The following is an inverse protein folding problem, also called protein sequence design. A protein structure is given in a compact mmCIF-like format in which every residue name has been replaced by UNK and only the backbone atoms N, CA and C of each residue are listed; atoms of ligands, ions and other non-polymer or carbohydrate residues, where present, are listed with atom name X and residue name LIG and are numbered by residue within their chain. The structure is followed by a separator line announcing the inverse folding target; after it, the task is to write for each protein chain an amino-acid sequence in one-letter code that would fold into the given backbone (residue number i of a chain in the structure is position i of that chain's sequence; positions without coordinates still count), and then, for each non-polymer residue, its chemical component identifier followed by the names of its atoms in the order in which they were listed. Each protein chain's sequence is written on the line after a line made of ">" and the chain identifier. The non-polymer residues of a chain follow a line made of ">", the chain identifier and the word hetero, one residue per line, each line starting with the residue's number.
data_IF_558713648386
#
_entry.id   IF_558713648386
#
_cell.length_a   1.000
_cell.length_b   1.000
_cell.length_c   1.000
_cell.angle_alpha   90.00
_cell.angle_beta   90.00
_cell.angle_gamma   90.00
#
_symmetry.space_group_name_H-M   'P 1'
#
loop_
_entity.id
_entity.type
_entity.pdbx_description
1 polymer ?
#
# COMPACT_ATOMS: atom_id res chain seq x y z
N UNK A 1 36.65 -18.79 36.74
CA UNK A 1 36.10 -17.70 37.43
C UNK A 1 36.21 -16.59 36.16
N UNK A 2 34.53 -16.25 35.85
CA UNK A 2 34.40 -15.58 34.12
C UNK A 2 34.42 -14.14 34.91
N UNK A 3 35.47 -12.97 34.61
CA UNK A 3 35.30 -11.93 34.88
C UNK A 3 34.16 -10.92 34.08
N UNK A 4 33.24 -10.78 34.67
CA UNK A 4 32.33 -9.68 33.57
C UNK A 4 32.62 -8.40 33.51
N UNK A 5 33.29 -7.96 33.04
CA UNK A 5 33.37 -6.30 32.88
C UNK A 5 31.82 -5.52 32.91
N UNK A 6 31.40 -4.62 33.66
CA UNK A 6 30.34 -4.08 33.50
C UNK A 6 30.07 -3.20 32.28
N UNK A 7 31.38 -2.33 31.49
CA UNK A 7 31.06 -1.74 29.94
C UNK A 7 30.85 -2.95 29.20
N UNK A 8 31.09 -4.01 29.04
CA UNK A 8 30.50 -4.69 28.22
C UNK A 8 28.87 -5.40 28.01
N UNK A 9 28.38 -4.82 29.38
CA UNK A 9 27.11 -4.89 29.47
C UNK A 9 26.09 -3.77 29.58
N UNK A 10 26.86 -2.82 28.75
CA UNK A 10 26.11 -1.66 27.72
C UNK A 10 26.34 -1.28 26.48
N UNK A 11 25.11 -1.14 25.73
CA UNK A 11 24.87 -0.86 24.27
C UNK A 11 25.15 0.54 24.19
N UNK A 12 25.92 0.42 22.82
CA UNK A 12 26.07 1.60 22.35
C UNK A 12 24.84 2.03 21.64
N UNK A 13 24.39 3.19 21.81
CA UNK A 13 22.72 3.82 21.80
C UNK A 13 22.94 4.16 20.04
N UNK A 14 23.71 4.66 19.83
CA UNK A 14 23.53 4.98 18.01
C UNK A 14 23.81 3.58 17.44
N UNK A 15 24.64 2.78 17.40
CA UNK A 15 24.67 1.69 16.66
C UNK A 15 23.60 0.96 16.83
N UNK A 16 22.50 0.93 18.19
CA UNK A 16 21.54 -0.09 18.18
C UNK A 16 20.06 0.89 17.70
N UNK A 17 20.40 2.11 17.76
CA UNK A 17 19.22 3.13 17.09
C UNK A 17 19.27 3.07 15.93
N UNK A 18 20.67 2.98 15.18
CA UNK A 18 20.62 2.98 13.39
C UNK A 18 20.18 1.65 13.40
N UNK A 19 20.76 0.38 13.56
CA UNK A 19 20.21 -0.79 13.10
C UNK A 19 18.58 -1.27 13.58
N UNK A 20 18.21 -0.25 14.82
CA UNK A 20 16.52 -0.52 14.80
C UNK A 20 15.90 0.11 13.45
N UNK A 21 16.69 1.32 13.11
CA UNK A 21 16.03 2.17 12.29
C UNK A 21 16.06 2.08 10.58
N UNK A 22 17.34 1.33 10.39
CA UNK A 22 17.60 0.73 9.26
C UNK A 22 16.58 -0.69 8.94
N UNK A 23 16.35 -1.65 9.81
CA UNK A 23 15.56 -3.35 9.88
C UNK A 23 14.04 -2.37 10.09
N UNK A 24 13.89 -1.54 10.35
CA UNK A 24 12.02 -0.84 10.68
C UNK A 24 11.60 -0.53 8.93
N UNK A 25 12.78 0.36 8.65
CA UNK A 25 12.80 0.77 6.97
C UNK A 25 12.32 -0.88 6.35
N UNK A 26 13.24 -1.47 6.48
CA UNK A 26 12.99 -2.68 5.26
C UNK A 26 11.75 -4.00 5.45
N UNK A 27 11.62 -3.83 6.98
CA UNK A 27 10.63 -4.34 6.86
C UNK A 27 9.13 -3.68 6.82
N UNK A 28 8.79 -2.57 6.61
CA UNK A 28 7.58 -1.12 6.43
C UNK A 28 7.77 -1.30 5.23
N UNK A 29 9.21 -1.65 4.08
CA UNK A 29 8.99 -1.52 2.81
C UNK A 29 8.92 -2.45 2.18
N UNK A 30 8.86 -3.91 2.85
CA UNK A 30 8.39 -4.98 2.34
C UNK A 30 7.00 -5.53 2.31
N UNK A 31 6.26 -5.01 3.98
CA UNK A 31 4.99 -4.57 4.00
C UNK A 31 4.13 -4.41 2.91
N UNK A 32 4.38 -3.02 2.55
CA UNK A 32 3.85 -2.25 1.35
C UNK A 32 4.14 -2.58 0.22
N UNK A 33 5.18 -3.47 -0.26
CA UNK A 33 5.49 -4.54 -1.66
C UNK A 33 4.45 -5.78 -1.24
N UNK A 34 4.21 -6.06 -0.21
CA UNK A 34 3.33 -7.43 -0.28
C UNK A 34 2.00 -6.76 -0.33
N UNK A 35 1.08 -5.58 0.25
CA UNK A 35 -0.12 -5.20 0.71
C UNK A 35 -0.09 -4.74 -1.06
N UNK A 36 0.34 -3.93 -1.82
CA UNK A 36 0.40 -3.72 -3.21
C UNK A 36 0.69 -4.90 -4.04
N UNK A 37 1.20 -5.51 -3.46
CA UNK A 37 1.06 -7.16 -4.38
C UNK A 37 -0.20 -7.90 -4.28
N UNK A 38 -0.41 -7.91 -3.13
CA UNK A 38 -1.88 -8.62 -3.11
C UNK A 38 -2.93 -7.45 -3.66
N UNK A 39 -2.95 -6.69 -3.09
CA UNK A 39 -3.71 -6.01 -4.04
C UNK A 39 -3.89 -6.06 -5.71
N UNK A 40 -2.43 -6.06 -6.38
CA UNK A 40 -2.83 -6.20 -7.74
C UNK A 40 -3.28 -7.28 -8.39
N UNK A 41 -3.21 -8.83 -7.21
CA UNK A 41 -3.24 -9.65 -7.68
C UNK A 41 -4.76 -10.32 -7.40
N UNK A 42 -5.64 -9.07 -6.68
CA UNK A 42 -7.51 -9.15 -6.37
C UNK A 42 -7.82 -8.81 -7.75
N UNK A 43 -6.89 -7.77 -8.39
CA UNK A 43 -7.86 -7.28 -9.78
C UNK A 43 -7.42 -7.99 -11.33
N UNK A 44 -8.44 -9.02 -11.34
CA UNK A 44 -8.30 -10.41 -12.08
C UNK A 44 -9.01 -9.21 -13.65
N UNK A 45 -8.13 -9.51 -15.12
CA UNK A 45 -8.94 -9.50 -16.26
C UNK A 45 -10.78 -9.55 -16.35
N UNK A 46 -11.07 -8.90 -17.12
CA UNK A 46 -12.33 -8.66 -17.03
C UNK A 46 -12.49 -7.51 -17.82
N UNK A 47 -13.76 -7.63 -18.70
CA UNK A 47 -14.65 -6.52 -19.30
C UNK A 47 -15.29 -6.03 -18.44
N UNK A 48 -15.79 -4.80 -18.45
CA UNK A 48 -16.59 -3.73 -18.36
C UNK A 48 -16.53 -4.06 -16.26
N UNK A 49 -17.65 -3.44 -15.68
CA UNK A 49 -17.93 -2.91 -14.10
C UNK A 49 -17.54 -4.16 -13.01
N UNK A 50 -16.50 -4.87 -12.43
CA UNK A 50 -16.74 -5.65 -11.33
C UNK A 50 -18.20 -5.50 -10.72
N UNK A 51 -18.93 -6.57 -9.83
CA UNK A 51 -19.92 -6.51 -8.95
C UNK A 51 -19.54 -5.68 -7.56
N UNK A 52 -20.36 -5.12 -7.11
CA UNK A 52 -20.14 -4.35 -5.80
C UNK A 52 -19.43 -5.21 -4.47
N UNK A 53 -18.71 -4.82 -4.15
CA UNK A 53 -17.85 -5.72 -2.73
C UNK A 53 -16.26 -6.46 -3.48
N UNK A 54 -16.80 -6.73 -4.54
CA UNK A 54 -15.67 -7.16 -5.91
C UNK A 54 -14.62 -6.25 -6.04
N UNK A 55 -13.18 -6.49 -5.94
CA UNK A 55 -11.96 -5.76 -6.21
C UNK A 55 -12.54 -5.38 -8.46
N UNK A 56 -11.66 -4.21 -8.38
CA UNK A 56 -11.99 -3.80 -9.46
C UNK A 56 -11.46 -4.88 -10.53
N UNK A 57 -11.81 -4.73 -11.67
CA UNK A 57 -11.71 -5.86 -13.17
C UNK A 57 -10.54 -5.09 -13.95
N UNK A 58 -9.46 -5.63 -13.84
CA UNK A 58 -8.14 -4.89 -14.83
C UNK A 58 -8.62 -5.26 -16.26
N UNK A 59 -8.36 -4.01 -16.64
CA UNK A 59 -8.67 -3.70 -18.04
C UNK A 59 -7.69 -4.06 -18.98
N UNK A 60 -7.77 -3.81 -20.21
CA UNK A 60 -6.70 -3.80 -21.42
C UNK A 60 -5.55 -2.96 -21.16
N UNK A 61 -6.07 -1.23 -20.91
CA UNK A 61 -5.61 -0.22 -20.76
C UNK A 61 -5.30 -0.43 -18.67
N UNK A 62 -4.49 -1.08 -18.10
CA UNK A 62 -4.44 -1.16 -16.43
C UNK A 62 -3.95 -0.27 -16.00
N UNK A 63 -4.84 1.44 -15.86
CA UNK A 63 -4.20 2.38 -15.40
C UNK A 63 -4.21 2.52 -13.65
N UNK A 64 -5.37 1.78 -13.12
CA UNK A 64 -5.67 1.46 -11.53
C UNK A 64 -4.61 0.69 -11.14
N UNK A 65 -4.19 -0.49 -11.83
CA UNK A 65 -3.31 -1.38 -11.69
C UNK A 65 -1.81 -1.53 -11.82
N UNK A 66 -1.41 -0.07 -12.72
CA UNK A 66 0.02 0.38 -12.92
C UNK A 66 0.24 1.29 -11.91
N UNK A 67 -0.73 2.39 -11.31
CA UNK A 67 -0.66 3.03 -10.53
C UNK A 67 -0.83 2.82 -8.63
N UNK A 68 -0.66 1.64 -8.63
CA UNK A 68 -0.39 1.10 -7.21
C UNK A 68 1.00 1.65 -6.38
N UNK A 69 1.16 2.31 -6.00
CA UNK A 69 2.16 2.92 -4.93
C UNK A 69 2.62 2.12 -3.71
N UNK A 70 3.75 2.81 -3.03
CA UNK A 70 3.74 2.51 -1.45
C UNK A 70 5.43 3.25 -1.73
N UNK A 71 4.90 4.15 -0.44
CA UNK A 71 6.19 4.85 -0.06
C UNK A 71 6.62 4.93 1.76
N UNK A 72 7.71 4.89 2.06
CA UNK A 72 7.99 5.06 3.22
C UNK A 72 8.05 6.39 3.75
N UNK A 73 7.68 6.55 4.71
CA UNK A 73 7.52 7.74 5.19
C UNK A 73 8.33 7.53 6.35
N UNK A 74 9.90 8.57 6.44
CA UNK A 74 10.72 8.95 7.41
C UNK A 74 10.40 9.56 8.84
N UNK A 75 9.47 10.25 8.24
CA UNK A 75 9.04 11.40 9.57
C UNK A 75 8.05 10.62 10.57
N UNK A 76 6.53 10.11 9.75
CA UNK A 76 6.28 9.77 10.66
C UNK A 76 6.30 7.91 11.49
N UNK A 77 7.57 7.74 10.08
CA UNK A 77 8.21 6.08 10.50
C UNK A 77 7.03 5.23 9.53
N UNK A 78 6.27 5.27 9.08
CA UNK A 78 5.08 4.82 8.60
C UNK A 78 5.23 4.27 6.90
N UNK A 79 4.57 3.30 6.42
CA UNK A 79 4.14 2.84 4.95
C UNK A 79 3.34 3.58 4.59
N UNK A 80 2.65 4.04 3.80
CA UNK A 80 1.82 4.80 2.96
C UNK A 80 1.70 3.73 1.38
N UNK A 81 0.42 3.12 1.23
CA UNK A 81 0.35 1.78 0.60
C UNK A 81 -1.17 2.57 -0.54
N UNK A 82 -1.26 2.58 -1.65
CA UNK A 82 -2.29 3.01 -2.36
C UNK A 82 -2.19 3.27 -3.86
N UNK A 83 -3.67 3.72 -4.65
CA UNK A 83 -3.21 4.49 -5.61
C UNK A 83 -3.15 6.03 -5.92
N UNK A 84 -2.30 6.33 -7.01
CA UNK A 84 -2.26 7.84 -7.60
C UNK A 84 -3.39 8.21 -7.64
N UNK A 85 -4.27 8.87 -7.72
CA UNK A 85 -5.12 9.93 -8.45
C UNK A 85 -4.99 9.41 -9.89
N UNK A 86 -6.22 8.70 -10.10
CA UNK A 86 -5.75 8.62 -12.11
C UNK A 86 -6.28 10.11 -12.66
N UNK A 87 -5.34 10.59 -13.59
CA UNK A 87 -6.01 11.61 -14.41
C UNK A 87 -6.40 13.14 -13.59
N UNK A 88 -6.02 12.79 -12.16
CA UNK A 88 -6.48 14.29 -11.31
C UNK A 88 -8.13 13.72 -10.88
N UNK A 89 -8.54 12.24 -11.48
CA UNK A 89 -9.88 12.23 -10.47
C UNK A 89 -9.79 11.19 -9.22
N UNK A 90 -11.01 11.42 -8.07
CA UNK A 90 -11.15 10.63 -7.11
C UNK A 90 -11.27 8.92 -7.61
N UNK A 91 -11.35 8.50 -9.09
CA UNK A 91 -11.73 6.97 -8.92
C UNK A 91 -11.39 6.33 -8.24
N UNK A 92 -10.12 6.35 -7.79
CA UNK A 92 -9.74 5.03 -6.75
C UNK A 92 -10.18 5.04 -5.60
N UNK A 93 -10.47 6.25 -5.06
CA UNK A 93 -11.02 6.85 -3.75
C UNK A 93 -12.91 6.24 -3.53
N UNK A 94 -13.38 6.33 -4.57
CA UNK A 94 -14.54 6.22 -4.93
C UNK A 94 -14.78 4.48 -5.05
N UNK A 95 -13.71 4.07 -6.02
CA UNK A 95 -13.48 2.57 -5.71
C UNK A 95 -13.66 1.87 -4.48
N UNK A 96 -12.27 2.25 -3.43
CA UNK A 96 -12.51 1.76 -2.30
C UNK A 96 -13.65 2.16 -1.50
N UNK A 97 -14.47 3.25 -1.05
CA UNK A 97 -15.26 3.69 -0.66
C UNK A 97 -16.63 3.72 -1.12
N UNK A 98 -16.71 3.38 -2.22
CA UNK A 98 -18.36 4.11 -2.96
C UNK A 98 -18.42 5.73 -2.93
N UNK A 99 -19.22 5.93 -3.29
CA UNK A 99 -19.94 7.53 -3.29
C UNK A 99 -21.00 7.58 -4.46
N UNK A 100 -21.47 9.21 -4.44
CA UNK A 100 -21.91 9.65 -5.40
C UNK A 100 -20.41 10.60 -6.07
N UNK A 101 -20.58 10.49 -7.07
CA UNK A 101 -19.70 11.16 -7.99
C UNK A 101 -20.42 11.43 -9.38
N UNK A 102 -19.90 12.56 -9.66
CA UNK A 102 -20.28 13.31 -11.22
C UNK A 102 -18.92 12.80 -12.09
N UNK A 103 -20.09 12.35 -13.01
CA UNK A 103 -19.38 11.30 -14.65
C UNK A 103 -18.83 12.73 -15.55
N UNK A 104 -18.37 13.23 -15.87
CA UNK A 104 -18.38 14.22 -17.51
C UNK A 104 -18.62 13.00 -18.03
N UNK A 105 -19.40 13.13 -19.24
CA UNK A 105 -19.84 12.80 -20.50
C UNK A 105 -19.12 13.60 -21.54
N UNK A 106 -17.80 12.83 -22.25
CA UNK A 106 -17.36 13.35 -23.35
C UNK A 106 -17.71 13.50 -24.36
N UNK A 107 -17.67 14.27 -25.42
CA UNK A 107 -17.87 14.01 -26.86
C UNK A 107 -16.66 13.22 -27.45
N UNK A 108 -16.68 13.13 -28.51
CA UNK A 108 -16.06 12.22 -30.06
C UNK A 108 -14.52 13.00 -29.72
N UNK A 109 -15.07 14.24 -29.63
CA UNK A 109 -13.45 15.10 -30.05
C UNK A 109 -12.86 15.57 -28.23
N UNK A 110 -13.44 14.97 -27.24
CA UNK A 110 -12.85 14.93 -25.88
C UNK A 110 -12.95 15.87 -24.91
N UNK A 111 -13.98 17.07 -25.74
CA UNK A 111 -14.92 17.93 -24.90
C UNK A 111 -15.63 17.58 -23.80
N UNK A 112 -15.70 18.05 -22.44
CA UNK A 112 -17.17 17.39 -21.84
C UNK A 112 -18.00 18.17 -22.17
N UNK A 113 -18.88 17.60 -22.64
CA UNK A 113 -20.26 17.80 -22.90
C UNK A 113 -21.59 18.13 -21.92
N UNK A 114 -21.70 17.20 -20.95
CA UNK A 114 -22.54 16.97 -20.36
C UNK A 114 -21.86 16.25 -19.18
N UNK A 115 -22.28 16.43 -17.14
CA UNK A 115 -21.55 15.80 -16.47
C UNK A 115 -22.82 15.59 -15.60
N UNK A 116 -22.44 13.94 -15.41
CA UNK A 116 -23.83 13.41 -14.92
C UNK A 116 -23.55 13.17 -13.33
N UNK A 117 -24.39 12.85 -12.47
CA UNK A 117 -24.71 12.59 -11.29
C UNK A 117 -24.50 10.83 -11.33
N UNK A 118 -23.84 10.02 -10.63
CA UNK A 118 -23.98 8.34 -10.80
C UNK A 118 -23.23 8.46 -9.19
N UNK A 119 -23.97 7.43 -8.98
CA UNK A 119 -23.95 6.23 -7.91
C UNK A 119 -23.22 5.12 -7.70
N UNK A 120 -21.63 4.85 -7.63
CA UNK A 120 -20.97 4.13 -7.76
C UNK A 120 -21.18 3.19 -6.14
N UNK A 121 -21.03 2.06 -6.40
CA UNK A 121 -21.02 1.21 -5.09
C UNK A 121 -19.69 0.44 -4.90
N UNK A 122 -18.74 0.59 -3.73
CA UNK A 122 -17.82 0.19 -3.36
C UNK A 122 -17.32 -1.10 -3.97
N UNK A 123 -16.00 -1.13 -4.27
CA UNK A 123 -15.08 -2.04 -4.93
C UNK A 123 -13.78 -2.46 -4.47
N UNK A 124 -13.95 -2.99 -2.83
CA UNK A 124 -12.48 -2.33 -2.46
C UNK A 124 -11.71 -3.34 -2.57
N UNK A 125 -10.21 -2.99 -2.54
CA UNK A 125 -9.40 -3.90 -3.02
C UNK A 125 -8.13 -3.17 -2.31
N UNK A 126 -7.86 -2.48 -1.60
CA UNK A 126 -6.68 -2.11 -0.89
C UNK A 126 -7.00 -2.42 0.77
N UNK A 127 -7.92 -2.02 1.11
CA UNK A 127 -8.55 -2.65 2.74
C UNK A 127 -8.43 -4.41 2.75
N UNK A 128 -9.10 -5.22 1.43
CA UNK A 128 -9.05 -6.59 1.67
C UNK A 128 -7.88 -7.08 1.63
N UNK A 129 -6.83 -6.43 1.18
CA UNK A 129 -5.27 -6.96 1.02
C UNK A 129 -4.72 -6.28 2.09
N UNK A 130 -4.94 -5.26 2.40
CA UNK A 130 -4.20 -4.89 4.29
C UNK A 130 -4.36 -6.54 4.96
N UNK A 131 -5.74 -6.37 4.99
CA UNK A 131 -6.12 -7.30 6.13
C UNK A 131 -5.51 -8.85 6.15
N UNK A 132 -5.58 -8.92 4.76
CA UNK A 132 -4.73 -10.52 4.39
C UNK A 132 -3.51 -10.61 4.55
N UNK A 133 -2.99 -9.31 4.06
CA UNK A 133 -1.08 -8.93 4.68
C UNK A 133 -1.06 -8.63 6.50
N UNK A 134 -2.11 -8.08 6.70
CA UNK A 134 -1.95 -7.83 8.08
C UNK A 134 -1.05 -8.97 9.18
N UNK A 135 -1.06 -10.78 9.21
CA UNK A 135 -0.50 -11.58 10.30
C UNK A 135 1.02 -11.78 9.58
N UNK A 136 0.75 -11.12 7.92
CA UNK A 136 2.68 -11.91 8.03
C UNK A 136 3.37 -10.50 7.97
N UNK A 137 2.46 -9.29 8.62
CA UNK A 137 3.29 -8.37 8.71
C UNK A 137 4.54 -8.55 9.35
N UNK A 138 4.81 -9.34 10.44
CA UNK A 138 5.39 -9.33 11.54
C UNK A 138 6.83 -9.85 11.47
N UNK A 139 6.68 -11.06 10.17
CA UNK A 139 7.64 -12.01 9.53
C UNK A 139 8.69 -11.48 9.13
N UNK A 140 8.77 -9.71 8.77
CA UNK A 140 10.08 -9.57 8.50
C UNK A 140 10.96 -9.12 9.52
N UNK A 141 10.12 -8.99 10.67
CA UNK A 141 10.59 -8.41 11.92
C UNK A 141 11.53 -9.22 12.66
N UNK A 142 11.30 -10.90 12.93
CA UNK A 142 11.83 -11.82 13.44
C UNK A 142 12.90 -11.80 12.51
N UNK A 143 14.12 -12.14 13.91
CA UNK A 143 15.61 -12.06 13.43
C UNK A 143 16.03 -10.93 13.11
N UNK A 144 15.31 -9.70 12.62
CA UNK A 144 16.06 -8.64 12.54
C UNK A 144 17.32 -7.62 12.42
N UNK A 145 17.11 -8.35 14.41
CA UNK A 145 18.41 -7.14 14.72
C UNK A 145 19.53 -8.54 15.21
N UNK A 146 20.37 -8.78 14.61
CA UNK A 146 21.00 -9.80 15.50
C UNK A 146 22.29 -8.78 15.98
N UNK A 147 23.12 -9.31 17.14
CA UNK A 147 24.46 -8.88 17.48
C UNK A 147 25.40 -8.93 16.57
N UNK A 148 26.12 -8.25 15.91
CA UNK A 148 27.23 -8.88 15.22
C UNK A 148 28.67 -8.94 16.58
N UNK A 149 29.51 -9.63 15.99
CA UNK A 149 30.51 -10.30 16.64
C UNK A 149 31.31 -9.19 17.07
N UNK A 150 31.02 -8.51 18.43
CA UNK A 150 32.47 -7.18 18.70
C UNK A 150 33.94 -7.75 18.96
#
# INVERSE_FOLDING_TARGET
>A
MIQMRMKDLFFDSAAVTGAVSKERRRALSKAGAFIRRTARQSMRKGAGPSKPGRPPNRHANPLLYSRLFFAYDSSTRSVIVGSEALNGGSAPNTLEFGGDVVVPRRSRGGSVVEARPAKVPPRPYMGPALAKELPKLAEPWANSLRGGPG
#
